data_IF_411534696888
#
_entry.id   IF_411534696888
#
_cell.length_a   1.000
_cell.length_b   1.000
_cell.length_c   1.000
_cell.angle_alpha   90.00
_cell.angle_beta   90.00
_cell.angle_gamma   90.00
#
_symmetry.space_group_name_H-M   'P 1'
#
loop_
_entity.id
_entity.type
_entity.pdbx_description
1 polymer ?
#
# COMPACT_ATOMS: atom_id res chain seq x y z
N UNK A 1 25.05 -5.08 0.73
CA UNK A 1 24.57 -5.11 0.71
C UNK A 1 23.23 -5.79 1.09
N UNK A 2 23.61 -5.39 0.80
CA UNK A 2 22.58 -5.34 0.98
C UNK A 2 22.12 -5.96 1.24
N UNK A 3 22.22 -6.22 0.54
CA UNK A 3 21.92 -6.53 0.63
C UNK A 3 21.71 -7.35 0.55
N UNK A 4 21.56 -7.15 0.81
CA UNK A 4 21.07 -7.71 1.05
C UNK A 4 20.39 -9.18 1.71
N UNK A 5 20.01 -8.14 2.86
CA UNK A 5 18.57 -8.84 3.37
C UNK A 5 17.30 -9.29 2.46
N UNK A 6 17.08 -9.75 1.45
CA UNK A 6 15.98 -10.15 1.11
C UNK A 6 14.89 -9.65 1.65
N UNK A 7 14.94 -10.56 3.06
CA UNK A 7 14.02 -10.74 3.87
C UNK A 7 13.46 -9.12 5.04
N UNK A 8 14.90 -8.46 4.66
CA UNK A 8 14.80 -7.15 5.59
C UNK A 8 13.32 -6.03 5.44
N UNK A 9 12.24 -6.70 6.10
CA UNK A 9 10.92 -5.49 5.57
C UNK A 9 10.90 -4.10 5.76
N UNK A 10 11.71 -3.53 6.98
CA UNK A 10 12.06 -1.89 6.38
C UNK A 10 13.05 -2.01 5.08
N UNK A 11 13.77 -2.15 4.95
CA UNK A 11 14.35 -2.23 3.58
C UNK A 11 13.56 -2.27 2.42
N UNK A 12 12.50 -3.07 2.27
CA UNK A 12 11.63 -3.51 1.75
C UNK A 12 10.45 -2.42 1.21
N UNK A 13 10.12 -1.37 2.62
CA UNK A 13 9.25 -0.26 2.31
C UNK A 13 10.16 0.44 2.09
N UNK A 14 11.32 0.64 2.36
CA UNK A 14 12.16 1.83 1.84
C UNK A 14 12.14 1.88 0.70
N UNK A 15 12.68 1.07 -0.09
CA UNK A 15 12.96 0.68 -1.79
C UNK A 15 11.74 1.44 -2.22
N UNK A 16 10.51 0.21 -1.50
CA UNK A 16 9.06 0.76 -2.48
C UNK A 16 8.67 2.28 -2.56
N UNK A 17 9.01 2.85 -1.28
CA UNK A 17 8.67 4.56 -1.19
C UNK A 17 9.91 5.33 -2.47
N UNK A 18 10.91 4.95 -2.66
CA UNK A 18 11.77 5.16 -3.58
C UNK A 18 11.69 4.92 -4.80
N UNK A 19 11.00 3.43 -5.21
CA UNK A 19 10.59 3.17 -6.59
C UNK A 19 8.76 4.25 -6.78
N UNK A 20 8.57 4.68 -5.70
CA UNK A 20 7.19 5.66 -5.53
C UNK A 20 7.57 6.96 -6.79
N UNK A 21 8.82 7.12 -5.83
CA UNK A 21 8.95 8.78 -6.20
C UNK A 21 9.74 8.46 -7.59
N UNK A 22 10.01 7.49 -8.22
CA UNK A 22 10.53 7.26 -9.04
C UNK A 22 9.75 7.25 -10.50
N UNK A 23 8.45 6.79 -10.12
CA UNK A 23 7.49 6.48 -10.78
C UNK A 23 7.15 5.14 -11.39
N UNK A 24 7.74 3.90 -10.66
CA UNK A 24 8.25 2.84 -11.11
C UNK A 24 7.35 1.71 -10.45
N UNK A 25 5.69 2.06 -10.65
CA UNK A 25 4.51 1.47 -10.03
C UNK A 25 4.98 -0.08 -9.80
N UNK A 26 5.31 -0.57 -10.66
CA UNK A 26 5.01 -2.19 -11.02
C UNK A 26 6.08 -2.63 -9.66
N UNK A 27 7.14 -2.25 -9.88
CA UNK A 27 8.27 -2.60 -8.55
C UNK A 27 8.07 -2.39 -7.12
N UNK A 28 7.30 -0.74 -7.17
CA UNK A 28 6.14 -0.58 -5.78
C UNK A 28 5.11 -1.79 -5.57
N UNK A 29 4.45 -2.28 -6.36
CA UNK A 29 3.82 -3.36 -5.93
C UNK A 29 4.56 -4.44 -5.59
N UNK A 30 5.46 -4.62 -6.65
CA UNK A 30 5.94 -6.43 -6.27
C UNK A 30 6.42 -6.42 -4.78
N UNK A 31 7.24 -4.78 -4.83
CA UNK A 31 7.69 -4.58 -3.05
C UNK A 31 7.29 -5.02 -1.85
N UNK A 32 6.29 -4.11 -2.30
CA UNK A 32 4.80 -4.33 -1.38
C UNK A 32 4.39 -5.45 -1.00
N UNK A 33 3.98 -6.12 -1.98
CA UNK A 33 3.04 -7.55 -2.11
C UNK A 33 3.73 -8.48 -1.12
N UNK A 34 5.13 -7.91 -1.63
CA UNK A 34 6.06 -9.33 -0.54
C UNK A 34 6.01 -8.69 0.74
N UNK A 35 6.06 -7.36 1.02
CA UNK A 35 6.48 -6.91 2.39
C UNK A 35 5.51 -7.28 3.15
N UNK A 36 3.87 -6.96 2.53
CA UNK A 36 2.77 -7.53 3.47
C UNK A 36 2.85 -9.28 3.27
N UNK A 37 3.26 -9.67 2.83
CA UNK A 37 3.46 -11.42 3.05
C UNK A 37 4.13 -11.53 4.02
N UNK A 38 5.00 -10.77 4.10
CA UNK A 38 6.04 -11.31 5.37
C UNK A 38 6.07 -10.39 6.62
N UNK A 39 5.43 -9.24 6.72
CA UNK A 39 5.16 -8.76 8.09
C UNK A 39 3.55 -8.27 8.47
N UNK A 40 3.07 -7.72 9.25
CA UNK A 40 2.02 -7.31 9.39
C UNK A 40 2.19 -5.40 9.73
N UNK A 41 1.49 -4.89 8.80
CA UNK A 41 1.79 -3.63 8.45
C UNK A 41 0.52 -3.01 9.32
N UNK A 42 0.89 -1.84 9.92
CA UNK A 42 -0.33 -1.54 10.44
C UNK A 42 -1.06 -0.35 9.46
N UNK A 43 -1.37 -0.51 8.57
CA UNK A 43 -1.97 -0.09 7.41
C UNK A 43 -1.03 1.47 6.67
N UNK A 44 0.46 1.62 6.78
CA UNK A 44 0.37 2.45 5.85
C UNK A 44 1.25 1.81 4.45
N UNK A 45 1.76 0.80 4.58
CA UNK A 45 1.26 0.15 3.34
C UNK A 45 0.57 -0.05 2.13
N UNK A 46 -0.57 -0.33 2.98
CA UNK A 46 -1.74 -0.48 1.95
C UNK A 46 -1.98 0.70 0.97
N UNK A 47 -1.73 1.95 1.37
CA UNK A 47 -2.16 3.33 1.12
C UNK A 47 -1.44 3.17 -0.19
N UNK A 48 -0.03 3.17 -0.11
CA UNK A 48 1.05 2.80 -0.84
C UNK A 48 0.88 2.30 -2.02
N UNK A 49 0.56 0.69 -1.76
CA UNK A 49 0.27 -0.11 -2.23
C UNK A 49 -1.02 0.13 -3.27
N UNK A 50 -1.76 0.99 -2.79
CA UNK A 50 -3.43 1.11 -3.57
C UNK A 50 -3.31 1.66 -4.51
N UNK A 51 -2.41 2.75 -3.66
CA UNK A 51 -2.09 4.47 -4.82
C UNK A 51 -1.12 3.82 -5.94
N UNK A 52 -0.33 2.90 -6.03
CA UNK A 52 0.83 2.49 -7.18
C UNK A 52 -0.47 1.53 -8.03
N UNK A 53 -1.35 0.44 -7.45
CA UNK A 53 -2.25 0.37 -8.39
C UNK A 53 -3.46 1.00 -9.49
N UNK A 54 -3.42 2.03 -8.52
CA UNK A 54 -4.24 2.82 -9.32
C UNK A 54 -3.36 3.65 -10.63
N UNK A 55 -2.40 3.95 -10.33
CA UNK A 55 -1.33 4.61 -11.33
C UNK A 55 -0.95 3.52 -12.64
N UNK A 56 -1.00 2.47 -11.72
CA UNK A 56 -0.81 1.20 -13.20
C UNK A 56 -1.93 0.78 -13.40
N UNK A 57 -2.87 1.36 -13.53
CA UNK A 57 -4.64 0.92 -14.21
C UNK A 57 -5.15 -0.37 -13.54
N UNK A 58 -4.66 -0.85 -12.51
CA UNK A 58 -5.62 -1.56 -12.10
C UNK A 58 -6.52 -1.19 -11.11
N UNK A 59 -7.54 -0.84 -11.50
CA UNK A 59 -8.76 -0.23 -10.29
C UNK A 59 -8.98 -0.87 -9.15
N UNK A 60 -9.82 -2.31 -9.86
CA UNK A 60 -10.02 -3.11 -8.67
C UNK A 60 -9.31 -3.46 -7.46
N UNK A 61 -8.11 -3.67 -7.83
CA UNK A 61 -7.30 -4.22 -6.90
C UNK A 61 -6.73 -2.44 -5.84
N UNK A 62 -6.85 -1.91 -6.57
CA UNK A 62 -6.95 -0.69 -5.70
C UNK A 62 -8.18 -0.18 -4.70
N UNK A 63 -9.16 -0.63 -4.96
CA UNK A 63 -10.45 -0.94 -4.15
C UNK A 63 -10.08 -1.58 -3.09
N UNK A 64 -9.54 -2.78 -3.58
CA UNK A 64 -9.76 -3.90 -2.53
C UNK A 64 -8.42 -3.48 -1.63
N UNK A 65 -7.17 -3.11 -2.04
CA UNK A 65 -6.08 -2.62 -0.70
C UNK A 65 -6.67 -1.68 -0.09
N UNK A 66 -7.43 -0.55 -0.65
CA UNK A 66 -7.73 0.54 0.75
C UNK A 66 -8.45 -0.18 1.40
N UNK A 67 -9.85 -1.21 0.93
CA UNK A 67 -10.58 -1.51 2.01
C UNK A 67 -10.03 -2.43 2.87
N UNK A 68 -9.13 -3.62 2.84
CA UNK A 68 -7.92 -3.96 3.35
C UNK A 68 -7.41 -2.72 4.29
N UNK A 69 -6.90 -1.98 3.85
CA UNK A 69 -6.11 -0.70 4.34
C UNK A 69 -6.80 -0.37 6.06
N UNK A 70 -7.91 -0.28 5.05
CA UNK A 70 -9.04 0.24 6.49
C UNK A 70 -9.44 -0.73 7.51
N UNK A 71 -9.52 -1.77 6.96
CA UNK A 71 -9.81 -2.76 8.34
C UNK A 71 -8.17 -3.06 8.72
N UNK A 72 -7.15 -2.98 8.06
CA UNK A 72 -6.06 -3.30 9.12
C UNK A 72 -5.89 -2.08 9.90
N UNK A 73 -6.26 -0.60 9.63
CA UNK A 73 -5.81 0.36 10.24
C UNK A 73 -6.72 0.30 11.42
N UNK A 74 -7.91 0.13 11.66
CA UNK A 74 -8.90 -0.09 12.42
C UNK A 74 -8.51 -1.17 13.67
N UNK A 75 -7.66 -1.88 13.03
CA UNK A 75 -7.70 -2.83 14.10
C UNK A 75 -6.45 -2.40 14.62
N UNK A 76 -5.47 -1.74 14.23
CA UNK A 76 -4.03 -1.38 15.20
C UNK A 76 -4.66 0.05 15.28
N UNK A 77 -5.62 0.53 15.52
CA UNK A 77 -5.79 1.30 16.28
C UNK A 77 -5.68 3.36 15.74
N UNK A 78 -5.50 3.36 14.23
CA UNK A 78 -5.65 3.87 13.48
C UNK A 78 -6.36 4.53 12.66
N UNK A 79 -7.83 5.25 13.46
CA UNK A 79 -8.94 5.39 13.16
C UNK A 79 -8.70 6.66 11.95
N UNK A 80 -7.87 7.71 11.92
CA UNK A 80 -7.62 8.54 11.47
C UNK A 80 -6.84 7.99 10.01
N UNK A 81 -6.32 7.34 9.72
CA UNK A 81 -5.72 6.43 8.32
C UNK A 81 -6.76 5.66 7.65
N UNK A 82 -7.90 4.69 8.58
CA UNK A 82 -8.79 4.57 8.01
C UNK A 82 -9.78 5.37 7.34
N UNK A 83 -10.13 6.69 7.62
CA UNK A 83 -11.50 7.83 7.63
C UNK A 83 -10.12 8.48 6.32
N UNK A 84 -8.92 8.13 5.85
CA UNK A 84 -8.13 8.91 4.91
C UNK A 84 -8.71 7.60 3.75
N UNK A 85 -8.69 6.44 3.91
CA UNK A 85 -8.72 5.29 2.84
C UNK A 85 -10.11 5.86 2.54
N UNK A 86 -10.79 5.69 3.53
CA UNK A 86 -12.69 5.59 2.78
C UNK A 86 -12.70 7.09 2.15
N UNK A 87 -12.17 7.93 2.53
CA UNK A 87 -12.24 9.31 1.63
C UNK A 87 -11.92 8.83 0.47
N UNK A 88 -10.95 8.35 0.16
CA UNK A 88 -10.39 8.18 -1.12
C UNK A 88 -11.29 7.46 -1.67
N UNK A 89 -11.83 6.20 -1.29
CA UNK A 89 -12.62 5.32 -2.02
C UNK A 89 -14.09 6.01 -2.74
N UNK A 90 -14.22 6.83 -1.42
CA UNK A 90 -15.94 7.90 -1.71
C UNK A 90 -15.48 9.16 -2.74
N UNK A 91 -14.15 9.36 -2.61
CA UNK A 91 -14.30 10.36 -4.09
C UNK A 91 -13.74 9.76 -4.95
N UNK A 92 -12.86 9.05 -5.01
CA UNK A 92 -12.33 8.43 -6.34
C UNK A 92 -13.30 7.52 -7.19
N UNK A 93 -13.79 6.26 -6.32
CA UNK A 93 -14.65 5.53 -6.64
C UNK A 93 -15.51 4.97 -6.50
N UNK A 94 -16.41 6.29 -5.86
CA UNK A 94 -17.93 5.93 -5.32
C UNK A 94 -18.61 5.83 -6.77
N UNK A 95 -19.36 4.92 -7.20
CA UNK A 95 -19.69 5.25 -7.91
C UNK A 95 -20.69 5.51 -8.77
N UNK A 96 -20.62 6.02 -8.82
CA UNK A 96 -20.95 6.75 -9.37
C UNK A 96 -22.26 6.40 -10.77
#
# INVERSE_FOLDING_TARGET
MLDAEPDNTMVMFGLAKEYEKLGQHDEVIKLLEGYLAKTEDEGNAYGVLANAYVLSGNREKAIETYRKGIDVSMAHGHPSMANEYRMTLDLDYSDS
#
